data_IF_489579308200
#
_entry.id   IF_489579308200
#
_cell.length_a   1.000
_cell.length_b   1.000
_cell.length_c   1.000
_cell.angle_alpha   90.00
_cell.angle_beta   90.00
_cell.angle_gamma   90.00
#
_symmetry.space_group_name_H-M   'P 1'
#
loop_
_entity.id
_entity.type
_entity.pdbx_description
1 polymer ?
#
# COMPACT_ATOMS: atom_id res chain seq x y z
N UNK A 1 20.59 -11.76 10.99
CA UNK A 1 20.05 -10.60 10.15
C UNK A 1 19.03 -10.37 9.48
N UNK A 2 17.71 -10.23 9.87
CA UNK A 2 16.31 -9.80 9.12
C UNK A 2 16.78 -8.96 7.73
N UNK A 3 17.42 -9.03 6.97
CA UNK A 3 17.50 -9.04 5.46
C UNK A 3 16.38 -7.67 5.31
N UNK A 4 16.10 -6.39 5.90
CA UNK A 4 15.28 -5.45 5.06
C UNK A 4 15.42 -5.96 3.82
N UNK A 5 14.48 -6.19 3.42
CA UNK A 5 14.41 -6.75 1.30
C UNK A 5 14.26 -4.80 0.70
N UNK A 6 15.63 -4.89 -0.25
CA UNK A 6 15.92 -3.42 -0.17
C UNK A 6 14.46 -3.03 -0.96
N UNK A 7 13.90 -1.82 -1.33
CA UNK A 7 12.40 -1.19 -1.48
C UNK A 7 12.48 -2.13 -3.20
N UNK A 8 12.91 -1.82 -3.70
CA UNK A 8 13.02 -2.59 -5.46
C UNK A 8 12.42 -4.02 -5.18
N UNK A 9 13.41 -4.34 -4.38
CA UNK A 9 13.07 -5.90 -3.76
C UNK A 9 11.37 -6.20 -3.57
N UNK A 10 10.68 -5.45 -2.39
CA UNK A 10 9.69 -4.90 -2.10
C UNK A 10 8.49 -4.97 -3.23
N UNK A 11 9.32 -3.78 -3.77
CA UNK A 11 8.04 -3.47 -4.84
C UNK A 11 7.79 -4.79 -6.01
N UNK A 12 8.89 -5.20 -6.57
CA UNK A 12 8.99 -6.08 -7.09
C UNK A 12 8.23 -7.77 -6.84
N UNK A 13 8.57 -8.21 -5.51
CA UNK A 13 7.62 -8.91 -4.93
C UNK A 13 5.88 -8.40 -4.75
N UNK A 14 5.58 -7.33 -4.86
CA UNK A 14 4.14 -6.70 -5.04
C UNK A 14 3.62 -6.47 -6.49
N UNK A 15 4.81 -6.60 -7.41
CA UNK A 15 4.08 -6.76 -8.93
C UNK A 15 3.70 -7.94 -9.32
N UNK A 16 5.09 -8.82 -8.55
CA UNK A 16 5.23 -10.22 -9.52
C UNK A 16 3.63 -11.01 -8.68
N UNK A 17 3.09 -10.63 -7.24
CA UNK A 17 1.89 -11.09 -6.51
C UNK A 17 0.84 -10.27 -7.37
N UNK A 18 0.86 -9.36 -7.93
CA UNK A 18 -0.55 -9.02 -8.97
C UNK A 18 -0.30 -9.47 -10.25
N UNK A 19 0.88 -9.55 -11.14
CA UNK A 19 0.95 -10.50 -12.09
C UNK A 19 0.11 -12.11 -12.14
N UNK A 20 0.63 -12.60 -11.07
CA UNK A 20 0.71 -13.95 -10.70
C UNK A 20 -0.74 -14.20 -10.32
N UNK A 21 -1.85 -13.36 -10.08
CA UNK A 21 -3.32 -13.21 -9.57
C UNK A 21 -3.68 -12.39 -10.49
N UNK A 22 -3.52 -12.17 -11.63
CA UNK A 22 -4.06 -11.87 -12.73
C UNK A 22 -4.84 -10.07 -12.56
N UNK A 23 -3.93 -9.65 -11.80
CA UNK A 23 -3.91 -7.93 -11.76
C UNK A 23 -3.11 -7.39 -12.31
N UNK A 24 -4.09 -6.03 -12.87
CA UNK A 24 -3.14 -5.09 -13.78
C UNK A 24 -2.91 -4.02 -12.59
N UNK A 25 -0.92 -3.77 -12.86
CA UNK A 25 -0.97 -2.58 -11.57
C UNK A 25 -1.22 -1.42 -12.48
N UNK A 26 -1.86 -0.52 -11.78
CA UNK A 26 -1.86 1.03 -12.38
C UNK A 26 -1.14 2.07 -11.72
N UNK A 27 -0.79 1.78 -10.34
CA UNK A 27 -0.06 2.44 -9.59
C UNK A 27 0.88 2.15 -8.81
N UNK A 28 2.26 2.10 -8.47
CA UNK A 28 3.09 2.12 -7.00
C UNK A 28 3.05 3.01 -6.45
N UNK A 29 3.50 3.19 -4.93
CA UNK A 29 3.45 4.14 -4.05
C UNK A 29 4.53 3.48 -3.25
N UNK A 30 6.11 3.93 -3.36
CA UNK A 30 7.03 3.49 -2.47
C UNK A 30 7.41 4.70 -1.72
N UNK A 31 7.23 4.22 -0.17
CA UNK A 31 7.70 4.93 0.98
C UNK A 31 9.66 4.87 1.05
N UNK A 32 9.81 5.87 0.81
CA UNK A 32 11.54 5.83 0.76
C UNK A 32 11.38 6.39 2.04
N UNK A 33 12.26 5.44 2.99
CA UNK A 33 12.24 5.84 4.55
C UNK A 33 14.20 6.11 4.48
N UNK A 34 13.86 7.32 3.79
CA UNK A 34 15.28 8.56 4.20
C UNK A 34 15.60 9.05 5.91
N UNK A 35 15.84 8.51 6.15
CA UNK A 35 15.93 8.70 7.67
C UNK A 35 14.52 8.26 8.86
N UNK A 36 14.66 7.56 9.68
CA UNK A 36 13.57 7.41 10.88
C UNK A 36 13.33 8.64 11.87
N UNK A 37 13.87 9.45 11.46
CA UNK A 37 13.36 10.49 12.08
C UNK A 37 12.12 11.81 11.79
N UNK A 38 11.70 11.25 10.45
CA UNK A 38 10.58 12.30 9.42
C UNK A 38 10.16 11.82 9.05
N UNK A 39 9.77 10.59 8.72
CA UNK A 39 8.86 9.87 7.71
C UNK A 39 7.62 10.54 7.54
N UNK A 40 7.38 11.27 6.81
CA UNK A 40 6.24 11.95 5.87
C UNK A 40 5.85 10.88 5.55
N UNK A 41 4.63 10.14 6.04
CA UNK A 41 3.37 9.35 4.88
C UNK A 41 3.02 9.78 4.10
N UNK A 42 3.94 10.20 2.98
CA UNK A 42 3.06 11.39 1.71
C UNK A 42 3.05 10.05 0.55
N UNK A 43 3.40 9.29 0.75
CA UNK A 43 3.13 8.21 -0.45
C UNK A 43 1.79 7.48 0.27
N UNK A 44 1.72 7.58 1.25
CA UNK A 44 0.46 6.73 2.39
C UNK A 44 -0.92 7.27 1.97
N UNK A 45 -0.60 8.53 2.60
CA UNK A 45 -1.81 9.88 2.05
C UNK A 45 -2.20 10.21 0.51
N UNK A 46 -1.03 10.13 -0.36
CA UNK A 46 -1.37 9.84 -1.88
C UNK A 46 -2.03 8.93 -2.36
N UNK A 47 -1.45 7.61 -1.97
CA UNK A 47 -2.17 6.19 -2.25
C UNK A 47 -4.09 6.60 -1.76
N UNK A 48 -3.96 6.93 -0.92
CA UNK A 48 -5.40 7.23 -0.01
C UNK A 48 -6.24 8.09 -0.94
N UNK A 49 -5.71 9.24 -0.84
CA UNK A 49 -6.23 10.38 -1.94
C UNK A 49 -6.71 9.62 -3.29
N UNK A 50 -5.43 9.35 -4.00
CA UNK A 50 -5.54 8.49 -5.22
C UNK A 50 -6.77 7.09 -5.24
N UNK A 51 -6.63 6.50 -4.38
CA UNK A 51 -7.92 5.32 -3.86
C UNK A 51 -9.64 6.23 -3.98
N UNK A 52 -9.57 7.99 -3.52
CA UNK A 52 -10.94 8.13 -3.22
C UNK A 52 -11.06 8.58 -4.36
N UNK A 53 -9.94 9.54 -5.49
CA UNK A 53 -10.31 9.78 -6.91
C UNK A 53 -10.58 8.99 -7.61
N UNK A 54 -9.97 7.59 -7.64
CA UNK A 54 -9.82 6.82 -8.63
C UNK A 54 -11.21 5.87 -8.05
N UNK A 55 -12.37 5.62 -7.16
CA UNK A 55 -13.07 5.36 -6.97
C UNK A 55 -13.76 4.64 -7.77
N UNK A 56 -13.85 3.00 -7.61
CA UNK A 56 -14.53 2.09 -8.57
C UNK A 56 -13.55 1.65 -9.78
N UNK A 57 -12.60 2.22 -9.91
CA UNK A 57 -11.48 1.69 -10.97
C UNK A 57 -10.94 1.06 -10.52
N UNK A 58 -10.39 0.98 -9.11
CA UNK A 58 -9.65 0.12 -8.43
C UNK A 58 -10.08 -0.71 -7.85
N UNK A 59 -10.14 -2.03 -8.01
CA UNK A 59 -10.20 -3.31 -7.22
C UNK A 59 -9.76 -3.67 -6.12
N UNK A 60 -8.28 -3.59 -6.51
CA UNK A 60 -7.31 -4.44 -5.05
C UNK A 60 -6.10 -3.38 -4.63
N UNK A 61 -6.69 -3.24 -3.73
CA UNK A 61 -4.58 -3.21 -2.79
C UNK A 61 -3.87 -3.81 -2.15
N UNK A 62 -2.49 -4.09 -3.00
CA UNK A 62 -1.26 -4.67 -2.52
C UNK A 62 -0.71 -4.11 -1.66
N UNK A 63 -0.38 -4.87 -0.69
CA UNK A 63 0.54 -4.15 0.73
C UNK A 63 1.24 -4.83 1.02
N UNK A 64 2.64 -4.81 0.85
CA UNK A 64 4.00 -5.59 1.21
C UNK A 64 4.07 -5.92 2.77
N UNK A 65 3.75 -4.87 3.56
CA UNK A 65 3.66 -4.72 4.87
C UNK A 65 2.42 -4.21 5.48
N UNK A 66 1.59 -4.74 6.22
CA UNK A 66 0.40 -3.67 7.30
C UNK A 66 0.85 -2.92 7.98
N UNK A 67 2.24 -3.50 9.04
CA UNK A 67 2.75 -2.59 9.70
C UNK A 67 2.92 -0.79 9.03
N UNK A 68 3.22 -0.82 8.02
CA UNK A 68 3.46 0.09 6.58
C UNK A 68 2.15 1.11 6.60
N UNK A 69 1.39 0.19 6.91
CA UNK A 69 -0.29 1.16 6.29
C UNK A 69 -0.83 2.16 7.98
N UNK A 70 -0.44 1.43 8.59
CA UNK A 70 -1.07 1.98 10.37
C UNK A 70 -0.21 1.89 11.35
N UNK A 71 -0.01 2.50 12.33
CA UNK A 71 1.01 2.30 13.60
C UNK A 71 0.13 1.74 14.48
N UNK A 72 -1.04 1.42 14.66
CA UNK A 72 -1.78 1.28 15.60
C UNK A 72 -2.84 0.19 14.70
N UNK A 73 -3.62 -0.65 15.39
CA UNK A 73 -4.80 -1.33 14.83
C UNK A 73 -5.90 -0.54 14.52
N UNK A 74 -6.53 0.35 15.75
CA UNK A 74 -7.36 1.43 15.26
C UNK A 74 -7.44 2.25 13.70
N UNK A 75 -6.06 2.50 13.76
CA UNK A 75 -5.46 2.95 12.20
C UNK A 75 -5.89 2.59 10.77
N UNK A 76 -5.11 1.47 11.45
CA UNK A 76 -5.68 -0.24 10.35
C UNK A 76 -6.77 -0.35 9.68
N UNK A 77 -7.82 -0.09 11.06
CA UNK A 77 -8.62 -1.22 11.05
C UNK A 77 -9.98 0.22 10.31
N UNK A 78 -9.72 1.22 10.06
CA UNK A 78 -10.49 2.80 9.98
C UNK A 78 -9.92 2.68 8.65
N UNK A 79 -8.87 2.08 8.34
CA UNK A 79 -8.39 2.32 6.94
C UNK A 79 -9.14 1.02 5.71
N UNK A 80 -8.85 0.03 6.69
CA UNK A 80 -9.80 -1.27 5.95
C UNK A 80 -10.98 -0.73 5.60
N UNK A 81 -11.74 -0.17 6.34
CA UNK A 81 -12.85 0.12 6.81
C UNK A 81 -13.11 1.08 5.14
N UNK A 82 -12.30 2.04 5.24
CA UNK A 82 -12.18 2.88 4.25
C UNK A 82 -12.09 2.23 2.52
N UNK A 83 -11.03 1.94 2.76
CA UNK A 83 -10.99 0.64 1.36
C UNK A 83 -12.05 0.03 0.82
N UNK A 84 -12.80 -0.75 2.03
CA UNK A 84 -13.57 -1.65 1.42
C UNK A 84 -15.00 -0.98 1.09
N UNK A 85 -15.42 0.60 1.60
CA UNK A 85 -16.01 1.35 1.25
C UNK A 85 -15.71 1.78 -0.26
N UNK A 86 -14.58 1.95 -0.60
CA UNK A 86 -14.46 2.17 -2.05
C UNK A 86 -14.64 0.73 -2.92
N UNK A 87 -14.87 -0.03 -2.47
CA UNK A 87 -14.54 -1.66 -2.88
C UNK A 87 -13.53 -2.00 -3.56
N UNK A 88 -12.75 -1.60 -2.75
CA UNK A 88 -11.02 -2.19 -2.82
C UNK A 88 -11.02 -3.02 -1.76
N UNK A 89 -10.62 -4.68 -2.41
CA UNK A 89 -9.64 -5.24 -1.34
C UNK A 89 -8.63 -5.50 -1.17
N UNK A 90 -8.03 -5.22 -0.09
CA UNK A 90 -6.52 -5.19 0.48
C UNK A 90 -6.27 -6.93 0.91
N UNK A 91 -5.25 -6.77 -0.18
CA UNK A 91 -4.43 -7.91 0.29
C UNK A 91 -2.57 -7.87 0.48
#
# INVERSE_FOLDING_TARGET
>A
AEKGYSLEAQRKECIKFALNNEYEVDRVFIERGESAKTQDRTQLAKMIRYSVINKKKLSVLIIWKYDRLARNLGDQTELVKNFSLLNIRGV
#
